data_IF_179845388847
#
_entry.id   IF_179845388847
#
_cell.length_a   1.000
_cell.length_b   1.000
_cell.length_c   1.000
_cell.angle_alpha   90.00
_cell.angle_beta   90.00
_cell.angle_gamma   90.00
#
_symmetry.space_group_name_H-M   'P 1'
#
loop_
_entity.id
_entity.type
_entity.pdbx_description
1 polymer ?
#
# COMPACT_ATOMS: atom_id res chain seq x y z
N UNK A 1 19.60 81.85 -2.06
CA UNK A 1 19.35 79.87 -1.60
C UNK A 1 18.03 79.50 -2.24
N UNK A 2 18.76 78.51 -3.37
CA UNK A 2 17.89 77.37 -3.90
C UNK A 2 16.48 77.83 -4.01
N UNK A 3 15.68 77.47 -5.03
CA UNK A 3 13.96 77.29 -5.05
C UNK A 3 14.10 75.65 -5.22
N UNK A 4 12.99 75.42 -5.26
CA UNK A 4 12.48 74.42 -6.38
C UNK A 4 12.79 72.65 -5.69
N UNK A 5 11.50 72.08 -5.08
CA UNK A 5 11.05 70.55 -5.70
C UNK A 5 9.66 69.85 -5.21
N UNK A 6 8.73 70.11 -6.17
CA UNK A 6 7.56 69.19 -6.02
C UNK A 6 8.21 67.62 -5.97
N UNK A 7 7.67 66.88 -5.07
CA UNK A 7 7.58 65.69 -5.40
C UNK A 7 6.50 65.17 -5.59
N UNK A 8 6.18 64.68 -6.46
CA UNK A 8 5.00 64.49 -6.69
C UNK A 8 4.74 62.98 -6.66
N UNK A 9 3.49 62.57 -6.48
CA UNK A 9 3.24 61.15 -5.97
C UNK A 9 2.86 60.11 -7.02
N UNK A 10 4.08 59.60 -6.99
CA UNK A 10 4.18 58.83 -8.47
C UNK A 10 3.53 57.54 -7.38
N UNK A 11 2.41 57.25 -8.39
CA UNK A 11 1.24 55.98 -8.54
C UNK A 11 2.18 55.38 -9.04
N UNK A 12 2.56 54.05 -7.81
CA UNK A 12 3.69 52.86 -8.29
C UNK A 12 2.79 51.45 -8.43
N UNK A 13 2.52 51.99 -10.19
CA UNK A 13 1.79 51.05 -10.91
C UNK A 13 2.78 49.68 -11.17
N UNK A 14 2.19 48.42 -10.57
CA UNK A 14 3.26 47.11 -10.71
C UNK A 14 2.78 46.75 -11.96
N UNK A 15 3.32 46.33 -12.97
CA UNK A 15 3.22 45.32 -13.90
C UNK A 15 2.42 44.16 -13.69
N UNK A 16 1.08 44.03 -13.94
CA UNK A 16 0.64 42.70 -14.35
C UNK A 16 1.22 42.09 -15.57
N UNK A 17 1.75 41.16 -15.37
CA UNK A 17 2.29 39.75 -16.13
C UNK A 17 1.19 39.11 -16.48
N UNK A 18 -0.21 38.84 -16.37
CA UNK A 18 -0.75 37.42 -16.76
C UNK A 18 -0.93 37.07 -18.16
N UNK A 19 -0.23 36.38 -18.64
CA UNK A 19 -0.52 35.89 -20.15
C UNK A 19 -2.21 35.49 -20.38
N UNK A 20 -3.10 36.72 -20.92
CA UNK A 20 -3.99 36.47 -21.49
C UNK A 20 -4.32 35.61 -23.01
N UNK A 21 -4.42 34.01 -22.71
CA UNK A 21 -4.51 33.27 -23.60
C UNK A 21 -5.84 33.44 -24.37
N UNK A 22 -5.94 34.38 -25.39
CA UNK A 22 -6.94 34.59 -26.26
C UNK A 22 -6.10 35.35 -27.33
N UNK A 23 -6.60 34.10 -28.55
CA UNK A 23 -6.47 34.40 -30.02
C UNK A 23 -6.16 33.10 -30.58
N UNK A 24 -6.80 31.81 -30.44
CA UNK A 24 -6.65 30.52 -31.68
C UNK A 24 -8.11 30.38 -32.05
N UNK A 25 -8.87 31.82 -32.35
CA UNK A 25 -9.83 31.21 -33.11
C UNK A 25 -10.06 32.28 -34.36
N UNK A 26 -9.03 32.00 -35.60
CA UNK A 26 -9.01 32.95 -36.50
C UNK A 26 -8.72 31.72 -37.96
N UNK A 27 -9.17 32.10 -38.67
CA UNK A 27 -9.05 30.55 -39.88
C UNK A 27 -9.97 29.34 -39.59
N UNK A 28 -11.29 28.82 -39.85
CA UNK A 28 -12.02 27.76 -40.42
C UNK A 28 -13.08 28.46 -41.30
N UNK A 29 -12.24 28.62 -42.63
CA UNK A 29 -13.34 29.29 -43.36
C UNK A 29 -13.99 28.11 -44.38
N UNK A 30 -14.90 28.11 -44.77
CA UNK A 30 -15.70 27.14 -45.62
C UNK A 30 -15.15 26.14 -46.32
N UNK A 31 -15.08 24.83 -45.92
CA UNK A 31 -15.32 24.10 -46.88
C UNK A 31 -16.49 22.62 -46.57
N UNK A 32 -17.79 23.09 -47.10
CA UNK A 32 -18.96 21.65 -47.22
C UNK A 32 -18.36 21.22 -48.85
N UNK A 33 -17.87 19.61 -48.47
CA UNK A 33 -17.72 18.91 -49.69
C UNK A 33 -19.17 18.35 -49.83
N UNK A 34 -19.39 18.32 -50.94
CA UNK A 34 -20.81 17.60 -51.34
C UNK A 34 -20.60 16.47 -50.69
N UNK A 35 -22.10 15.83 -50.23
CA UNK A 35 -22.33 14.65 -49.34
C UNK A 35 -22.27 13.64 -50.84
N UNK A 36 -21.22 12.95 -51.19
CA UNK A 36 -21.22 11.85 -52.32
C UNK A 36 -22.93 10.55 -51.91
N UNK A 37 -23.42 10.82 -52.39
CA UNK A 37 -24.79 9.78 -52.09
C UNK A 37 -24.08 8.44 -52.65
N UNK A 38 -23.78 7.63 -51.87
CA UNK A 38 -23.25 6.35 -52.28
C UNK A 38 -24.27 5.47 -53.23
N UNK A 39 -24.14 5.54 -53.91
CA UNK A 39 -25.33 4.47 -55.11
C UNK A 39 -24.91 3.58 -55.10
N UNK A 40 -25.62 2.65 -53.93
CA UNK A 40 -25.74 1.29 -53.65
C UNK A 40 -26.12 0.37 -55.22
N UNK A 41 -24.64 -0.18 -55.41
CA UNK A 41 -24.49 -1.45 -56.25
C UNK A 41 -25.31 -2.27 -55.89
N UNK A 42 -26.57 -3.62 -56.41
CA UNK A 42 -26.60 -4.63 -55.69
C UNK A 42 -25.58 -5.32 -56.03
N UNK A 43 -25.37 -6.35 -55.32
CA UNK A 43 -24.30 -7.39 -54.52
C UNK A 43 -24.38 -8.33 -55.74
N UNK A 44 -23.04 -8.42 -56.45
CA UNK A 44 -23.31 -9.73 -57.15
C UNK A 44 -23.90 -11.32 -56.34
N UNK A 45 -25.11 -12.42 -56.91
CA UNK A 45 -25.37 -13.63 -56.62
C UNK A 45 -24.15 -14.33 -56.29
N UNK A 46 -24.14 -14.61 -55.19
CA UNK A 46 -23.17 -15.84 -54.80
C UNK A 46 -23.77 -17.27 -54.24
N UNK A 47 -23.69 -18.15 -54.86
CA UNK A 47 -23.85 -18.97 -55.07
C UNK A 47 -23.80 -19.80 -53.15
N UNK A 48 -24.96 -19.81 -53.31
CA UNK A 48 -24.94 -20.89 -51.76
C UNK A 48 -24.26 -22.28 -51.66
N UNK A 49 -23.13 -22.25 -51.14
CA UNK A 49 -23.17 -23.68 -50.85
C UNK A 49 -23.59 -24.36 -49.15
N UNK A 50 -23.91 -25.31 -49.04
CA UNK A 50 -24.91 -25.63 -48.23
C UNK A 50 -23.66 -25.18 -46.93
N UNK A 51 -24.06 -24.58 -46.43
CA UNK A 51 -22.80 -24.36 -44.80
C UNK A 51 -23.62 -25.35 -43.67
N UNK A 52 -22.88 -26.60 -43.42
CA UNK A 52 -23.24 -26.78 -42.35
C UNK A 52 -23.47 -25.90 -41.05
N UNK A 53 -24.72 -25.74 -40.67
CA UNK A 53 -24.81 -25.36 -39.82
C UNK A 53 -24.27 -25.75 -38.37
N UNK A 54 -23.51 -24.55 -38.10
CA UNK A 54 -22.41 -24.68 -36.55
C UNK A 54 -23.61 -24.25 -35.41
N UNK A 55 -24.66 -25.31 -34.83
CA UNK A 55 -25.31 -25.10 -33.35
C UNK A 55 -24.30 -23.87 -32.86
N UNK A 56 -25.62 -22.81 -32.33
CA UNK A 56 -24.96 -21.95 -31.15
C UNK A 56 -25.28 -23.27 -29.78
N UNK A 57 -24.32 -23.06 -29.56
CA UNK A 57 -24.55 -23.87 -27.67
C UNK A 57 -25.77 -23.18 -27.04
N UNK A 58 -26.69 -23.71 -27.02
CA UNK A 58 -27.85 -23.53 -25.83
C UNK A 58 -27.08 -23.64 -24.55
N UNK A 59 -26.93 -22.68 -23.79
CA UNK A 59 -26.59 -22.17 -22.78
C UNK A 59 -27.82 -23.47 -21.27
N UNK A 60 -27.22 -24.17 -21.08
CA UNK A 60 -27.86 -25.14 -20.66
C UNK A 60 -28.84 -24.30 -19.32
N UNK A 61 -29.68 -24.49 -18.48
CA UNK A 61 -30.63 -24.11 -17.79
C UNK A 61 -29.82 -24.68 -16.40
N UNK A 62 -29.55 -23.95 -15.44
CA UNK A 62 -28.87 -24.71 -14.12
C UNK A 62 -29.33 -25.62 -13.41
N UNK A 63 -29.07 -26.76 -12.87
CA UNK A 63 -29.94 -27.86 -12.31
C UNK A 63 -30.52 -27.20 -11.27
N UNK A 64 -31.96 -27.21 -11.08
CA UNK A 64 -32.50 -26.80 -9.91
C UNK A 64 -31.83 -26.99 -8.31
N UNK A 65 -31.31 -28.00 -8.54
CA UNK A 65 -30.54 -28.41 -7.01
C UNK A 65 -28.97 -27.86 -6.78
N UNK A 66 -28.42 -26.88 -7.80
CA UNK A 66 -27.05 -25.97 -7.50
C UNK A 66 -27.40 -24.69 -6.74
N UNK A 67 -28.71 -24.54 -6.24
CA UNK A 67 -28.88 -23.20 -5.36
C UNK A 67 -28.87 -24.11 -4.30
N UNK A 68 -29.81 -24.92 -3.85
CA UNK A 68 -29.88 -25.28 -2.29
C UNK A 68 -28.52 -26.12 -2.15
N UNK A 69 -27.54 -26.59 -3.02
CA UNK A 69 -26.36 -27.23 -2.70
C UNK A 69 -25.62 -26.20 -2.47
N UNK A 70 -25.36 -24.73 -3.15
CA UNK A 70 -24.53 -24.07 -2.62
C UNK A 70 -25.16 -23.96 -1.33
N UNK A 71 -25.79 -22.99 -1.13
CA UNK A 71 -26.87 -22.68 0.80
C UNK A 71 -26.11 -23.96 1.25
N UNK A 72 -26.20 -24.92 1.13
CA UNK A 72 -25.75 -26.23 2.13
C UNK A 72 -24.37 -26.46 2.37
N UNK A 73 -23.57 -25.68 1.42
CA UNK A 73 -22.14 -25.70 1.21
C UNK A 73 -21.68 -24.75 2.24
N UNK A 74 -22.26 -23.34 2.26
CA UNK A 74 -22.28 -22.23 2.93
C UNK A 74 -22.21 -22.42 4.44
N UNK A 75 -23.86 -23.24 4.74
CA UNK A 75 -23.70 -23.10 5.78
C UNK A 75 -23.02 -24.36 6.14
N UNK A 76 -22.41 -25.33 5.54
CA UNK A 76 -21.49 -26.32 6.75
C UNK A 76 -19.84 -25.67 6.87
N UNK A 77 -19.19 -24.39 5.65
CA UNK A 77 -18.50 -23.78 6.21
C UNK A 77 -18.82 -22.97 7.51
N UNK A 78 -19.75 -22.18 7.76
CA UNK A 78 -19.97 -21.06 8.97
C UNK A 78 -20.33 -22.39 9.86
N UNK A 79 -20.54 -23.37 9.52
CA UNK A 79 -20.80 -24.38 11.39
C UNK A 79 -19.34 -24.68 11.23
N UNK A 80 -18.69 -25.16 10.53
CA UNK A 80 -17.19 -25.08 10.83
C UNK A 80 -16.35 -24.27 11.22
N UNK A 81 -16.83 -23.05 10.56
CA UNK A 81 -15.95 -21.67 11.19
C UNK A 81 -16.38 -21.23 12.73
N UNK A 82 -17.54 -21.71 13.20
CA UNK A 82 -18.29 -21.46 14.19
C UNK A 82 -17.77 -22.60 15.39
N UNK A 83 -17.33 -23.60 15.15
CA UNK A 83 -17.44 -24.62 15.46
C UNK A 83 -15.63 -24.78 16.00
N UNK A 84 -14.54 -24.02 15.28
CA UNK A 84 -12.98 -23.69 14.98
C UNK A 84 -13.35 -22.76 16.42
N UNK A 85 -14.21 -21.35 16.29
CA UNK A 85 -13.84 -20.13 17.10
C UNK A 85 -14.47 -20.82 18.48
N UNK A 86 -15.83 -21.32 19.16
CA UNK A 86 -15.77 -22.25 19.91
C UNK A 86 -14.59 -23.15 20.75
N UNK A 87 -14.39 -23.74 20.51
CA UNK A 87 -13.16 -24.15 20.48
C UNK A 87 -11.94 -23.73 20.92
N UNK A 88 -11.68 -22.65 19.99
CA UNK A 88 -10.38 -21.45 20.65
C UNK A 88 -10.87 -21.14 22.08
N UNK A 89 -11.94 -19.92 22.18
CA UNK A 89 -12.81 -19.51 23.23
C UNK A 89 -13.14 -20.17 24.49
N UNK A 90 -12.60 -21.55 24.26
CA UNK A 90 -12.86 -22.47 25.57
C UNK A 90 -11.67 -22.45 26.17
N UNK A 91 -10.23 -21.98 26.16
CA UNK A 91 -9.21 -22.14 26.65
C UNK A 91 -8.89 -20.72 27.57
N UNK A 92 -9.75 -20.14 27.90
CA UNK A 92 -9.67 -19.62 29.57
C UNK A 92 -10.12 -20.03 30.78
N UNK A 93 -9.55 -20.95 31.24
CA UNK A 93 -9.64 -21.07 32.75
C UNK A 93 -8.06 -21.63 33.33
N UNK A 94 -7.54 -20.84 34.02
CA UNK A 94 -6.86 -21.31 35.27
C UNK A 94 -5.78 -19.63 35.30
N UNK A 95 -6.08 -19.16 36.50
CA UNK A 95 -5.64 -18.73 37.40
C UNK A 95 -4.43 -18.76 37.00
N UNK A 96 -3.95 -17.61 37.71
CA UNK A 96 -2.43 -16.98 38.59
C UNK A 96 -2.35 -16.05 39.01
N UNK A 97 -2.94 -15.66 40.08
CA UNK A 97 -2.64 -14.40 40.81
C UNK A 97 -1.39 -14.27 41.85
N UNK A 98 -0.27 -13.58 40.89
CA UNK A 98 0.40 -13.52 41.44
C UNK A 98 0.35 -12.15 41.93
N UNK A 99 -0.54 -11.85 42.89
CA UNK A 99 -0.52 -11.09 43.91
C UNK A 99 0.72 -10.08 44.21
N UNK A 100 1.59 -9.89 43.35
CA UNK A 100 2.68 -8.99 44.42
C UNK A 100 2.27 -7.61 44.91
N UNK A 101 1.92 -8.16 46.24
CA UNK A 101 2.43 -7.20 47.31
C UNK A 101 2.90 -5.88 46.96
N UNK A 102 1.51 -5.19 46.80
CA UNK A 102 1.86 -3.32 46.57
C UNK A 102 2.31 -2.81 47.94
N UNK A 103 3.61 -2.98 48.24
CA UNK A 103 4.67 -2.02 49.14
C UNK A 103 3.95 -0.38 48.98
N UNK A 104 3.58 -0.11 49.23
CA UNK A 104 2.81 1.18 49.62
C UNK A 104 3.79 2.53 49.73
N UNK A 105 4.96 2.83 48.74
CA UNK A 105 6.02 3.48 48.92
C UNK A 105 5.38 5.04 48.66
N UNK A 106 4.52 6.24 49.22
CA UNK A 106 4.42 7.43 49.06
C UNK A 106 5.90 7.68 49.58
N UNK A 107 6.74 7.87 48.06
CA UNK A 107 7.42 9.36 47.86
C UNK A 107 7.29 9.88 47.09
N UNK A 108 7.03 11.07 46.78
CA UNK A 108 7.28 12.05 46.06
C UNK A 108 8.15 13.00 46.01
N UNK A 109 8.70 12.43 44.77
CA UNK A 109 10.33 12.69 44.36
C UNK A 109 10.43 12.50 43.03
N UNK A 110 10.81 13.07 41.78
CA UNK A 110 10.72 13.50 40.71
C UNK A 110 11.73 11.96 39.83
N UNK A 111 11.51 11.42 38.92
CA UNK A 111 12.00 10.06 38.94
C UNK A 111 13.00 10.78 37.86
N UNK A 112 14.05 11.04 37.55
CA UNK A 112 15.18 11.63 36.75
C UNK A 112 16.15 10.13 37.14
N UNK A 113 16.58 9.09 36.37
CA UNK A 113 17.69 8.47 35.48
C UNK A 113 17.73 7.32 36.60
N UNK A 114 17.31 6.06 36.61
CA UNK A 114 18.25 4.58 37.00
C UNK A 114 18.30 3.72 35.87
N UNK A 115 19.54 4.06 35.24
CA UNK A 115 20.85 3.23 34.50
C UNK A 115 20.77 2.22 35.78
N UNK A 116 19.95 0.53 35.59
CA UNK A 116 21.28 -0.42 36.28
C UNK A 116 22.20 -0.77 35.93
N UNK A 117 23.23 -0.76 35.58
CA UNK A 117 24.55 -1.50 35.33
C UNK A 117 24.03 -3.02 35.51
N UNK A 118 24.01 -3.87 34.94
CA UNK A 118 24.16 -5.09 34.72
C UNK A 118 24.55 -5.92 35.96
N UNK A 119 23.60 -6.58 36.39
CA UNK A 119 24.05 -7.92 37.55
C UNK A 119 24.00 -9.08 36.64
N UNK A 120 24.83 -9.74 36.31
CA UNK A 120 25.05 -11.15 35.55
C UNK A 120 24.51 -12.10 36.90
N UNK A 121 22.87 -12.51 35.88
CA UNK A 121 22.08 -13.88 36.66
C UNK A 121 21.93 -14.66 35.09
N UNK A 122 22.26 -15.88 34.89
CA UNK A 122 21.51 -16.84 34.37
C UNK A 122 19.99 -16.85 34.07
N UNK A 123 19.26 -16.09 34.02
CA UNK A 123 18.06 -15.67 34.07
C UNK A 123 17.54 -15.45 32.98
N UNK A 124 16.53 -16.25 32.04
CA UNK A 124 15.86 -15.87 30.65
C UNK A 124 15.83 -14.06 30.50
N UNK A 125 16.78 -13.44 30.15
CA UNK A 125 16.16 -12.02 29.75
C UNK A 125 14.93 -11.95 29.15
N UNK A 126 13.47 -11.54 30.10
CA UNK A 126 12.23 -11.28 29.14
C UNK A 126 12.12 -10.14 28.49
N UNK A 127 12.70 -10.53 27.35
CA UNK A 127 12.77 -9.18 25.97
C UNK A 127 11.49 -8.87 26.01
N UNK A 128 10.80 -7.73 26.07
CA UNK A 128 9.49 -7.45 25.84
C UNK A 128 9.38 -7.17 24.13
N UNK A 129 8.06 -7.94 23.23
CA UNK A 129 7.34 -7.18 22.45
C UNK A 129 6.30 -7.02 22.51
N UNK A 130 5.88 -6.19 22.22
CA UNK A 130 3.95 -5.22 22.62
C UNK A 130 3.34 -5.89 21.63
N UNK A 131 3.95 -5.40 20.53
CA UNK A 131 2.69 -5.39 19.58
C UNK A 131 3.15 -6.66 18.70
N UNK A 132 4.10 -7.75 18.87
CA UNK A 132 4.33 -8.57 18.07
C UNK A 132 4.51 -8.93 16.61
N UNK A 133 5.39 -8.00 16.77
CA UNK A 133 5.79 -7.90 14.98
C UNK A 133 7.13 -8.56 15.17
N UNK A 134 8.05 -9.08 15.95
CA UNK A 134 9.44 -9.55 16.29
C UNK A 134 10.14 -8.17 16.15
N UNK A 135 10.07 -7.52 16.33
CA UNK A 135 11.26 -6.30 17.15
C UNK A 135 10.68 -6.18 18.73
N UNK A 136 11.73 -6.09 19.90
CA UNK A 136 11.15 -5.62 20.76
C UNK A 136 11.35 -4.33 20.97
N UNK A 137 10.88 -3.97 22.33
CA UNK A 137 9.63 -2.57 22.66
C UNK A 137 11.59 -1.81 22.90
N UNK A 138 12.39 -2.30 23.14
CA UNK A 138 14.20 -1.84 23.09
C UNK A 138 14.06 -1.48 21.49
N UNK A 139 14.15 -2.44 20.70
CA UNK A 139 14.63 -2.04 19.31
C UNK A 139 13.79 -1.27 18.47
N UNK A 140 12.64 -1.21 19.03
CA UNK A 140 11.61 -0.30 18.50
C UNK A 140 11.73 1.02 19.00
N UNK A 141 12.21 1.43 20.35
CA UNK A 141 12.46 2.62 20.44
C UNK A 141 14.03 3.65 20.28
N UNK A 142 14.92 2.35 19.51
CA UNK A 142 16.20 2.96 18.66
C UNK A 142 15.48 3.46 17.29
N UNK A 143 14.54 2.86 16.99
CA UNK A 143 14.38 3.15 15.50
C UNK A 143 12.95 4.19 15.32
N UNK A 144 12.50 4.24 16.73
CA UNK A 144 11.12 5.65 17.37
C UNK A 144 10.22 5.14 16.37
N UNK A 145 9.69 3.53 16.09
CA UNK A 145 8.94 3.34 15.91
C UNK A 145 7.42 3.30 17.00
N UNK A 146 6.50 2.69 16.94
CA UNK A 146 4.99 2.86 17.73
C UNK A 146 5.18 1.52 18.25
N UNK A 147 5.65 1.01 19.61
CA UNK A 147 5.57 0.01 20.08
C UNK A 147 4.48 -0.77 20.62
N UNK A 148 2.92 0.02 20.06
CA UNK A 148 1.89 -0.85 20.10
C UNK A 148 1.68 -1.40 18.72
N UNK A 149 2.09 -1.21 17.41
CA UNK A 149 1.70 -0.90 16.17
C UNK A 149 2.21 -2.11 15.44
N UNK A 150 2.20 -3.06 14.82
CA UNK A 150 2.84 -3.57 13.64
C UNK A 150 4.08 -2.87 12.61
N UNK A 151 3.26 -2.20 12.29
CA UNK A 151 3.49 -1.30 10.89
C UNK A 151 2.90 0.15 11.44
N UNK A 152 4.27 0.73 11.62
CA UNK A 152 3.98 2.05 12.37
C UNK A 152 3.53 3.52 11.33
N UNK A 153 4.00 3.29 9.81
CA UNK A 153 3.71 4.14 8.91
C UNK A 153 2.30 3.91 8.47
N UNK A 154 1.59 2.70 8.13
CA UNK A 154 0.02 1.84 7.76
C UNK A 154 0.53 1.65 6.16
N UNK A 155 1.56 1.38 5.79
CA UNK A 155 1.84 1.29 4.62
C UNK A 155 1.52 -0.19 3.70
N UNK A 156 1.74 -0.92 5.03
CA UNK A 156 1.64 -2.58 4.76
C UNK A 156 2.35 -3.62 4.88
N UNK A 157 3.89 -2.90 5.45
CA UNK A 157 5.21 -3.70 5.71
C UNK A 157 5.13 -3.92 7.28
N UNK A 158 5.69 -4.36 7.78
CA UNK A 158 5.36 -4.42 9.03
C UNK A 158 7.02 -3.80 9.67
N UNK A 159 7.05 -2.86 10.81
CA UNK A 159 8.44 -2.33 11.11
C UNK A 159 9.67 -3.39 10.95
N UNK A 160 9.17 -4.69 11.81
CA UNK A 160 10.25 -5.53 11.51
C UNK A 160 10.96 -5.75 10.25
N UNK A 161 9.78 -6.19 8.79
CA UNK A 161 10.02 -6.29 7.76
C UNK A 161 10.55 -5.30 7.03
N UNK A 162 10.33 -3.24 7.10
CA UNK A 162 11.27 -2.79 7.15
C UNK A 162 13.01 -2.41 7.36
N UNK A 163 12.83 -2.91 8.99
CA UNK A 163 13.83 -2.77 9.20
C UNK A 163 15.15 -3.76 8.66
N UNK A 164 14.60 -5.28 8.98
CA UNK A 164 15.64 -6.32 8.52
C UNK A 164 15.40 -6.88 7.41
N UNK A 165 14.06 -6.69 6.21
CA UNK A 165 14.23 -7.04 5.10
C UNK A 165 14.48 -6.50 4.00
N UNK A 166 13.48 -5.23 3.77
CA UNK A 166 13.53 -4.61 2.84
C UNK A 166 14.58 -2.94 2.73
N UNK A 167 14.90 -2.45 4.49
CA UNK A 167 15.88 -1.21 4.42
C UNK A 167 14.89 -0.41 3.64
N UNK A 168 13.64 -0.30 4.12
CA UNK A 168 12.72 0.96 3.94
C UNK A 168 12.97 1.88 5.62
N UNK A 169 12.40 2.97 5.50
CA UNK A 169 12.07 3.60 6.77
C UNK A 169 10.52 3.76 7.52
N UNK A 170 10.34 3.02 8.29
CA UNK A 170 9.05 2.54 9.19
C UNK A 170 8.38 3.36 10.01
N UNK A 171 8.70 4.91 9.03
CA UNK A 171 7.77 6.22 9.53
C UNK A 171 7.79 6.60 8.71
N UNK A 172 8.01 5.97 7.37
CA UNK A 172 7.41 6.88 5.93
C UNK A 172 7.16 5.96 5.03
N UNK A 173 5.78 5.62 4.81
CA UNK A 173 4.86 4.75 3.67
C UNK A 173 5.31 4.83 2.08
N UNK A 174 6.36 5.72 1.89
CA UNK A 174 6.48 5.92 1.14
C UNK A 174 8.00 6.16 0.64
N UNK A 175 9.29 5.42 0.82
CA UNK A 175 10.84 5.48 1.43
C UNK A 175 11.36 6.13 0.42
N UNK A 176 11.08 6.27 -1.06
CA UNK A 176 11.98 6.51 -2.17
C UNK A 176 11.18 7.88 -2.37
N UNK A 177 10.19 7.92 -2.27
CA UNK A 177 9.23 9.58 -2.60
C UNK A 177 8.45 9.48 -3.77
N UNK A 178 8.62 8.43 -4.31
CA UNK A 178 8.01 8.01 -5.88
C UNK A 178 6.62 8.04 -6.02
N UNK A 179 5.62 8.33 -4.93
CA UNK A 179 3.96 8.19 -4.66
C UNK A 179 3.40 6.81 -4.53
N UNK A 180 4.39 5.66 -4.21
CA UNK A 180 4.00 4.06 -4.11
C UNK A 180 4.38 4.07 -2.87
N UNK A 181 3.13 3.47 -2.15
CA UNK A 181 3.96 2.95 -1.00
C UNK A 181 4.64 1.78 -0.62
N UNK A 182 5.70 1.65 0.41
CA UNK A 182 6.84 0.34 0.09
C UNK A 182 6.24 -0.65 -0.28
N UNK A 183 4.98 -0.95 1.32
CA UNK A 183 3.85 -2.71 1.02
C UNK A 183 3.54 -2.53 -0.26
N UNK A 184 3.41 -1.61 -1.15
CA UNK A 184 2.55 -1.64 -2.53
C UNK A 184 3.59 -2.25 -3.12
N UNK A 185 4.77 -1.68 -3.37
CA UNK A 185 5.77 -2.13 -4.27
C UNK A 185 6.08 -3.65 -4.00
N UNK A 186 6.26 -3.40 -2.68
CA UNK A 186 7.14 -5.02 -2.36
C UNK A 186 5.74 -6.11 -2.97
N UNK A 187 4.75 -6.12 -2.82
CA UNK A 187 3.76 -6.96 -2.96
C UNK A 187 3.36 -7.22 -4.80
N UNK A 188 3.92 -6.11 -5.39
CA UNK A 188 4.13 -5.82 -7.05
C UNK A 188 5.21 -6.30 -7.58
N UNK A 189 6.14 -6.61 -6.75
CA UNK A 189 7.54 -6.58 -6.70
C UNK A 189 8.67 -5.66 -7.35
N UNK A 190 8.39 -4.54 -7.06
CA UNK A 190 9.11 -3.24 -7.31
C UNK A 190 10.07 -3.05 -5.69
N UNK A 191 10.65 -2.05 -6.35
CA UNK A 191 11.96 -1.79 -5.27
C UNK A 191 11.42 -0.69 -4.32
N UNK A 192 11.40 -1.00 -3.27
CA UNK A 192 10.31 0.38 -2.19
C UNK A 192 11.26 1.30 -1.98
N UNK A 193 12.78 1.05 -2.46
CA UNK A 193 13.66 2.59 -2.41
C UNK A 193 14.54 2.67 -4.04
N UNK A 194 13.77 2.75 -4.85
CA UNK A 194 14.32 3.44 -5.89
C UNK A 194 13.58 2.78 -6.99
N UNK A 195 13.78 3.28 -8.31
CA UNK A 195 13.34 2.38 -9.59
C UNK A 195 13.63 1.52 -9.98
N UNK A 196 12.93 0.35 -9.80
CA UNK A 196 12.65 -0.83 -10.92
C UNK A 196 12.05 -1.95 -9.98
N UNK A 197 12.48 -3.24 -10.29
CA UNK A 197 11.86 -4.50 -9.33
C UNK A 197 12.91 -4.57 -8.26
N UNK A 198 11.99 -5.23 -7.37
CA UNK A 198 12.48 -5.98 -5.89
C UNK A 198 13.85 -6.89 -6.14
N UNK A 199 13.79 -6.96 -7.58
CA UNK A 199 14.89 -8.61 -7.60
C UNK A 199 14.94 -8.39 -9.12
N UNK A 200 16.40 -8.06 -9.28
CA UNK A 200 16.79 -7.66 -10.34
C UNK A 200 17.55 -9.31 -10.92
N UNK A 201 16.81 -10.21 -11.07
CA UNK A 201 17.51 -11.37 -12.02
C UNK A 201 18.21 -11.40 -12.68
N UNK A 202 18.82 -10.53 -13.63
CA UNK A 202 20.32 -10.55 -13.76
C UNK A 202 21.37 -10.23 -13.04
N UNK A 203 21.11 -9.19 -12.02
CA UNK A 203 22.09 -9.03 -11.13
C UNK A 203 22.61 -9.96 -10.44
N UNK A 204 21.77 -10.93 -9.77
CA UNK A 204 21.52 -12.04 -9.06
C UNK A 204 22.16 -13.62 -9.55
N UNK A 205 22.03 -13.74 -11.29
CA UNK A 205 22.40 -14.21 -11.99
C UNK A 205 24.52 -13.48 -12.32
N UNK A 206 24.46 -12.49 -12.16
CA UNK A 206 25.94 -12.56 -12.93
C UNK A 206 26.92 -12.52 -11.37
N UNK A 207 26.16 -12.14 -10.11
CA UNK A 207 26.65 -12.75 -9.04
C UNK A 207 27.20 -14.03 -8.65
N UNK A 208 25.80 -14.94 -9.13
CA UNK A 208 26.15 -16.41 -8.87
C UNK A 208 27.59 -16.60 -9.63
N UNK A 209 27.39 -15.95 -11.11
CA UNK A 209 28.42 -16.75 -12.03
C UNK A 209 29.72 -16.07 -11.55
N UNK A 210 29.94 -15.08 -10.54
CA UNK A 210 31.09 -14.17 -10.59
C UNK A 210 31.69 -14.83 -8.86
N UNK A 211 30.65 -15.34 -7.99
CA UNK A 211 31.35 -16.33 -7.05
C UNK A 211 31.57 -17.63 -7.38
N UNK A 212 31.58 -18.42 -8.89
CA UNK A 212 32.24 -19.41 -9.29
C UNK A 212 33.03 -19.43 -9.78
N UNK A 213 33.85 -18.69 -9.88
CA UNK A 213 35.03 -18.22 -10.72
C UNK A 213 36.24 -17.97 -9.54
N UNK A 214 36.22 -18.10 -8.44
CA UNK A 214 37.16 -17.37 -7.07
C UNK A 214 37.02 -19.06 -6.26
#
# INVERSE_FOLDING_TARGET
MNEGRQTQSSSEQLPESQPVIQDIFAAADEQQQPLHELQYQPLPNIPHTPTKVTEVPHYSARPRWVLPALIAVVVLVLAVTATVIFMVSRSEDSNNLNQVSVVNVNTSQPINEVHIPSANTNAPEVVVDTDGDGLTDIEESEYKTDIRLIDSDQDGLTDREEIKVYATNPLKSDTDGDRYLDGEEVRKLFNPKGPGRLFNIKEEIDKAQSQTNQ
#
